data_IF_884413431313
#
_entry.id   IF_884413431313
#
_cell.length_a   1.000
_cell.length_b   1.000
_cell.length_c   1.000
_cell.angle_alpha   90.00
_cell.angle_beta   90.00
_cell.angle_gamma   90.00
#
_symmetry.space_group_name_H-M   'P 1'
#
loop_
_entity.id
_entity.type
_entity.pdbx_description
1 polymer ?
#
# COMPACT_ATOMS: atom_id res chain seq x y z
N UNK A 1 5.72 -52.84 26.04
CA UNK A 1 4.68 -51.73 25.14
C UNK A 1 5.26 -51.01 24.34
N UNK A 2 4.53 -50.83 23.20
CA UNK A 2 5.46 -50.72 21.85
C UNK A 2 5.16 -49.38 21.50
N UNK A 3 5.44 -48.12 21.80
CA UNK A 3 4.41 -46.48 21.77
C UNK A 3 5.03 -46.63 20.23
N UNK A 4 4.10 -46.42 19.50
CA UNK A 4 4.28 -46.39 18.12
C UNK A 4 4.43 -45.00 17.82
N UNK A 5 6.12 -44.96 17.13
CA UNK A 5 7.04 -43.49 16.41
C UNK A 5 5.73 -42.87 15.32
N UNK A 6 4.75 -43.32 15.00
CA UNK A 6 4.05 -42.82 13.83
C UNK A 6 3.19 -41.82 14.13
N UNK A 7 2.44 -42.02 15.83
CA UNK A 7 1.27 -40.80 16.50
C UNK A 7 2.23 -39.76 16.42
N UNK A 8 3.68 -39.65 16.61
CA UNK A 8 4.13 -38.19 17.13
C UNK A 8 4.26 -37.43 15.75
N UNK A 9 4.51 -37.95 14.64
CA UNK A 9 4.95 -37.37 13.43
C UNK A 9 3.31 -36.60 12.84
N UNK A 10 2.46 -37.38 13.33
CA UNK A 10 1.05 -36.54 13.38
C UNK A 10 0.80 -35.13 13.86
N UNK A 11 1.11 -35.35 14.79
CA UNK A 11 0.87 -34.14 15.95
C UNK A 11 1.70 -32.86 15.22
N UNK A 12 2.84 -33.27 15.04
CA UNK A 12 4.14 -31.89 14.45
C UNK A 12 3.30 -31.34 13.41
N UNK A 13 2.67 -32.10 12.45
CA UNK A 13 2.22 -31.59 11.30
C UNK A 13 1.04 -30.87 11.40
N UNK A 14 0.12 -31.31 12.71
CA UNK A 14 -0.89 -30.27 12.81
C UNK A 14 -0.38 -29.17 13.42
N UNK A 15 0.60 -28.59 14.67
CA UNK A 15 1.13 -27.56 15.11
C UNK A 15 1.48 -26.83 14.05
N UNK A 16 2.41 -27.31 12.93
CA UNK A 16 2.91 -26.32 12.00
C UNK A 16 1.92 -25.93 11.27
N UNK A 17 0.91 -26.75 10.88
CA UNK A 17 -0.13 -26.08 10.05
C UNK A 17 -1.35 -24.94 10.41
N UNK A 18 -1.10 -25.48 11.74
CA UNK A 18 -1.94 -24.09 12.42
C UNK A 18 -1.12 -22.79 12.94
N UNK A 19 0.23 -23.10 13.07
CA UNK A 19 0.97 -21.45 13.10
C UNK A 19 0.79 -21.09 11.84
N UNK A 20 1.30 -21.69 10.74
CA UNK A 20 1.05 -20.73 9.33
C UNK A 20 0.08 -20.16 9.11
N UNK A 21 -1.80 -20.67 9.34
CA UNK A 21 -2.73 -20.09 9.56
C UNK A 21 -3.31 -19.10 10.56
N UNK A 22 -1.95 -18.80 11.34
CA UNK A 22 -2.85 -18.46 12.80
C UNK A 22 -1.69 -16.68 12.42
N UNK A 23 -0.84 -16.59 11.68
CA UNK A 23 0.04 -15.12 11.27
C UNK A 23 -0.63 -14.60 10.06
N UNK A 24 -1.65 -15.47 9.44
CA UNK A 24 -2.04 -15.12 8.06
C UNK A 24 -3.65 -14.42 8.53
N UNK A 25 -3.96 -14.32 9.68
CA UNK A 25 -5.13 -13.35 9.89
C UNK A 25 -5.47 -12.21 9.70
N UNK A 26 -4.87 -10.99 10.12
CA UNK A 26 -4.82 -9.56 9.90
C UNK A 26 -5.33 -9.38 8.60
N UNK A 27 -4.76 -9.70 7.04
CA UNK A 27 -4.88 -9.33 6.25
C UNK A 27 -5.49 -9.86 4.98
N UNK A 28 -6.22 -8.65 4.45
CA UNK A 28 -7.16 -8.92 3.18
C UNK A 28 -6.63 -10.03 2.31
N UNK A 29 -7.46 -10.84 1.64
CA UNK A 29 -6.92 -11.61 0.47
C UNK A 29 -6.83 -10.54 -0.70
N UNK A 30 -5.39 -10.87 -1.50
CA UNK A 30 -5.48 -9.64 -2.62
C UNK A 30 -6.08 -9.72 -3.38
N UNK A 31 -6.62 -10.65 -4.18
CA UNK A 31 -8.05 -10.93 -4.73
C UNK A 31 -9.14 -10.08 -4.59
N UNK A 32 -9.65 -9.75 -3.38
CA UNK A 32 -10.31 -9.22 -2.78
C UNK A 32 -10.59 -7.68 -2.20
N UNK A 33 -9.07 -6.96 -2.37
CA UNK A 33 -8.63 -5.85 -2.32
C UNK A 33 -8.99 -5.04 -2.64
N UNK A 34 -9.68 -4.05 -2.27
CA UNK A 34 -9.91 -2.84 -2.88
C UNK A 34 -9.57 -1.63 -2.44
N UNK A 35 -9.10 -0.61 -2.74
CA UNK A 35 -8.35 0.87 -2.74
C UNK A 35 -9.21 1.81 -2.85
N UNK A 36 -10.08 2.64 -2.29
CA UNK A 36 -10.17 4.01 -3.07
C UNK A 36 -9.75 5.00 -2.75
N UNK A 37 -9.16 5.81 -3.75
CA UNK A 37 -8.26 6.92 -3.95
C UNK A 37 -8.96 8.16 -4.35
N UNK A 38 -9.31 8.69 -3.74
CA UNK A 38 -9.99 10.05 -3.51
C UNK A 38 -11.07 9.81 -5.14
N UNK A 39 -12.25 8.50 -4.82
CA UNK A 39 -13.15 8.26 -6.17
C UNK A 39 -12.74 6.86 -6.77
N UNK A 40 -11.24 7.25 -7.04
CA UNK A 40 -10.45 6.12 -8.01
C UNK A 40 -10.38 4.80 -7.11
N UNK A 41 -10.78 3.47 -8.19
CA UNK A 41 -11.11 2.33 -6.96
C UNK A 41 -9.81 1.38 -7.65
N UNK A 42 -8.93 0.98 -7.03
CA UNK A 42 -8.17 0.14 -7.82
C UNK A 42 -7.69 -1.25 -6.83
N UNK A 43 -7.92 -1.90 -7.98
CA UNK A 43 -8.27 -3.33 -7.52
C UNK A 43 -7.15 -4.55 -7.61
N UNK A 44 -7.94 -5.60 -7.80
CA UNK A 44 -6.58 -6.65 -7.57
C UNK A 44 -6.20 -6.56 -9.72
N UNK A 45 -7.29 -6.41 -10.27
CA UNK A 45 -6.67 -6.39 -11.99
C UNK A 45 -5.83 -5.46 -12.16
N UNK A 46 -5.60 -4.14 -11.61
CA UNK A 46 -4.60 -2.97 -11.53
C UNK A 46 -3.43 -3.21 -10.98
N UNK A 47 -3.30 -4.14 -9.55
CA UNK A 47 -2.53 -4.57 -8.82
C UNK A 47 -1.62 -5.54 -9.20
N UNK A 48 -2.42 -6.68 -10.41
CA UNK A 48 -1.73 -7.48 -10.87
C UNK A 48 -1.23 -6.94 -12.24
N UNK A 49 -1.07 -5.94 -12.68
CA UNK A 49 -0.34 -5.28 -14.14
C UNK A 49 1.34 -5.40 -13.43
N UNK A 50 2.14 -4.71 -14.34
CA UNK A 50 3.54 -4.53 -14.34
C UNK A 50 3.73 -2.95 -13.64
N UNK A 51 4.57 -3.49 -12.33
CA UNK A 51 4.26 -1.83 -11.82
C UNK A 51 6.01 -1.75 -11.93
N UNK A 52 6.46 -0.59 -11.64
CA UNK A 52 8.03 -0.01 -11.67
C UNK A 52 8.57 0.28 -10.27
N UNK A 53 9.67 -0.57 -9.85
CA UNK A 53 10.05 -0.45 -8.71
C UNK A 53 10.56 1.03 -8.36
N UNK A 54 10.28 2.21 -7.94
CA UNK A 54 10.81 3.64 -7.09
C UNK A 54 11.89 3.23 -6.21
N UNK A 55 11.41 2.49 -4.87
CA UNK A 55 11.76 2.31 -4.06
C UNK A 55 12.25 1.24 -3.36
N UNK A 56 13.43 0.56 -3.24
CA UNK A 56 13.43 -0.63 -1.93
C UNK A 56 13.15 -0.41 -0.71
N UNK A 57 13.03 -1.27 0.12
CA UNK A 57 13.50 -1.29 1.84
C UNK A 57 14.66 -1.03 1.84
N UNK A 58 14.50 0.21 3.24
CA UNK A 58 15.89 0.04 3.74
C UNK A 58 16.29 -0.81 5.07
N UNK A 59 17.37 -1.52 5.10
CA UNK A 59 17.76 -1.59 6.04
C UNK A 59 18.97 -1.10 7.30
N UNK A 60 18.23 -0.43 8.24
CA UNK A 60 19.33 0.08 9.12
C UNK A 60 20.11 1.54 9.03
N UNK A 61 19.16 2.34 7.77
CA UNK A 61 18.97 3.66 7.97
C UNK A 61 17.95 4.64 7.08
N UNK A 62 18.01 5.99 7.48
CA UNK A 62 17.10 7.03 7.35
C UNK A 62 16.22 6.86 6.16
N UNK A 63 14.77 7.07 6.11
CA UNK A 63 13.67 6.64 5.68
C UNK A 63 14.07 7.29 4.31
N UNK A 64 13.80 6.47 3.00
CA UNK A 64 13.51 7.37 1.71
C UNK A 64 12.54 8.43 1.73
N UNK A 65 12.41 9.00 0.33
CA UNK A 65 11.24 10.27 0.27
C UNK A 65 9.80 9.88 0.37
N UNK A 66 9.96 8.60 -0.13
CA UNK A 66 8.36 8.13 -0.25
C UNK A 66 7.92 7.49 1.14
N UNK A 67 9.20 6.78 1.92
CA UNK A 67 8.70 5.82 3.15
C UNK A 67 8.19 7.25 4.24
N UNK A 68 9.19 8.51 4.05
CA UNK A 68 8.73 9.73 4.77
C UNK A 68 7.09 10.33 4.69
N UNK A 69 7.34 10.49 3.51
CA UNK A 69 5.90 10.72 3.21
C UNK A 69 5.22 10.17 3.52
N UNK A 70 4.98 8.52 3.29
CA UNK A 70 3.78 7.81 3.89
C UNK A 70 3.99 7.77 5.62
N UNK A 71 5.05 7.46 6.03
CA UNK A 71 5.46 8.08 7.67
C UNK A 71 4.13 9.09 8.10
N UNK A 72 4.71 10.37 7.13
CA UNK A 72 3.68 11.44 7.67
C UNK A 72 2.71 11.55 7.50
N UNK A 73 1.73 10.41 6.12
CA UNK A 73 0.22 10.90 5.83
C UNK A 73 -0.04 9.93 7.05
N UNK A 74 0.56 8.63 7.45
CA UNK A 74 0.17 7.61 8.33
C UNK A 74 -0.36 8.35 9.94
N UNK A 75 0.79 8.48 10.00
CA UNK A 75 0.78 9.67 11.67
C UNK A 75 -0.65 10.59 11.37
N UNK A 76 -0.76 11.40 10.16
CA UNK A 76 -1.99 12.39 10.07
C UNK A 76 -3.48 11.37 10.87
N UNK A 77 -3.49 10.42 9.54
CA UNK A 77 -4.41 9.46 9.61
C UNK A 77 -4.76 9.28 11.22
N UNK A 78 -3.74 8.69 11.65
CA UNK A 78 -4.00 7.82 13.23
C UNK A 78 -4.11 9.01 13.95
N UNK A 79 -3.66 9.98 13.92
CA UNK A 79 -4.06 10.94 14.54
C UNK A 79 -5.57 11.76 14.71
N UNK A 80 -6.20 11.80 13.64
CA UNK A 80 -7.42 12.34 13.30
C UNK A 80 -8.53 11.20 13.38
N UNK A 81 -8.42 10.54 12.88
CA UNK A 81 -9.82 9.32 12.58
C UNK A 81 -9.57 7.94 14.00
N UNK A 82 -8.39 8.18 14.72
CA UNK A 82 -7.93 6.95 15.92
C UNK A 82 -8.21 5.39 16.02
N UNK A 83 -8.56 5.21 14.68
CA UNK A 83 -8.67 3.27 14.13
C UNK A 83 -8.16 3.88 12.25
N UNK A 84 -6.98 3.45 12.03
CA UNK A 84 -6.50 3.39 10.77
C UNK A 84 -6.91 2.03 10.34
N UNK A 85 -7.10 1.38 10.90
CA UNK A 85 -7.48 0.21 9.80
C UNK A 85 -8.23 0.32 8.93
N UNK A 86 -9.21 1.37 8.37
CA UNK A 86 -9.81 1.49 7.28
C UNK A 86 -9.10 2.04 6.17
N UNK A 87 -7.86 2.53 6.29
CA UNK A 87 -6.66 3.34 5.52
C UNK A 87 -5.41 2.08 5.46
N UNK A 88 -4.93 0.99 6.63
CA UNK A 88 -3.92 0.88 6.42
C UNK A 88 -4.29 -0.63 6.71
N UNK A 89 -3.48 -1.81 6.34
CA UNK A 89 -3.68 -3.02 6.99
C UNK A 89 -1.99 -3.36 7.00
N UNK A 90 -1.57 -3.85 8.26
CA UNK A 90 -0.39 -3.99 8.20
C UNK A 90 0.25 -5.11 8.83
N UNK A 91 0.66 -5.85 8.88
CA UNK A 91 1.72 -7.15 9.81
C UNK A 91 2.91 -6.56 10.36
N UNK A 92 3.34 -5.40 10.03
CA UNK A 92 4.69 -4.46 10.54
C UNK A 92 4.36 -2.95 10.85
N UNK A 93 4.86 -3.06 12.17
CA UNK A 93 4.79 -1.32 12.37
C UNK A 93 5.95 -0.06 11.63
N UNK A 94 7.02 -0.53 10.73
CA UNK A 94 7.90 0.01 10.56
C UNK A 94 7.69 0.37 8.72
N UNK A 95 7.07 1.68 8.77
CA UNK A 95 7.49 2.20 7.28
C UNK A 95 9.10 2.01 6.23
N UNK A 96 9.95 1.77 6.98
CA UNK A 96 11.12 1.35 5.92
C UNK A 96 11.38 0.13 5.55
N UNK A 97 10.49 -0.79 5.87
CA UNK A 97 10.08 -1.79 5.63
C UNK A 97 9.22 -1.83 4.19
N UNK A 98 9.28 -1.07 4.01
CA UNK A 98 8.08 -0.91 2.57
C UNK A 98 9.11 -0.64 0.69
N UNK A 99 8.87 -1.45 0.21
CA UNK A 99 8.83 -1.61 -1.24
C UNK A 99 7.52 -0.57 -1.98
N UNK A 100 8.33 0.27 -2.60
CA UNK A 100 7.19 1.37 -3.44
C UNK A 100 7.41 0.97 -4.55
N UNK A 101 5.98 0.73 -5.52
CA UNK A 101 5.98 0.65 -6.79
C UNK A 101 5.65 1.29 -7.33
N UNK A 102 5.84 2.00 -8.84
CA UNK A 102 4.86 2.94 -9.34
C UNK A 102 3.80 2.12 -10.51
N UNK A 103 2.16 2.55 -10.49
CA UNK A 103 1.42 2.48 -11.28
C UNK A 103 1.51 2.69 -12.67
N UNK A 104 2.54 1.91 -13.95
CA UNK A 104 2.36 3.34 -14.81
C UNK A 104 1.30 3.22 -15.77
N UNK A 105 0.24 2.21 -15.73
CA UNK A 105 -0.90 2.11 -16.67
C UNK A 105 -2.27 2.35 -15.67
N UNK A 106 -1.96 3.32 -14.96
CA UNK A 106 -3.15 4.22 -14.18
C UNK A 106 -2.74 5.53 -14.27
N UNK A 107 -1.99 6.32 -14.59
CA UNK A 107 -1.26 7.64 -14.87
C UNK A 107 -2.83 8.39 -15.64
N UNK A 108 -3.61 9.08 -14.30
CA UNK A 108 -4.67 9.61 -14.89
C UNK A 108 -4.20 11.23 -14.94
N UNK A 109 -5.03 12.01 -15.89
CA UNK A 109 -4.15 13.26 -15.95
C UNK A 109 -5.89 14.19 -16.81
N UNK A 110 -5.66 15.47 -16.34
CA UNK A 110 -7.17 15.96 -16.52
C UNK A 110 -6.70 17.27 -16.67
N UNK A 111 -7.18 17.96 -17.73
CA UNK A 111 -6.88 19.47 -18.33
C UNK A 111 -8.11 20.15 -17.73
N UNK A 112 -7.72 21.41 -16.52
CA UNK A 112 -9.31 22.56 -16.32
C UNK A 112 -8.79 23.37 -16.80
N UNK A 113 -8.90 24.04 -17.98
CA UNK A 113 -8.43 25.07 -18.52
C UNK A 113 -7.09 24.80 -19.30
N UNK A 114 -6.32 26.07 -18.58
CA UNK A 114 -5.09 26.04 -18.63
C UNK A 114 -3.72 25.54 -17.58
N UNK A 115 -4.50 24.52 -16.89
CA UNK A 115 -4.16 23.49 -16.11
C UNK A 115 -3.99 21.75 -16.39
N UNK A 116 -2.75 21.66 -15.96
CA UNK A 116 -3.14 19.85 -16.09
C UNK A 116 -3.21 19.45 -15.02
N UNK A 117 -4.27 18.69 -14.50
CA UNK A 117 -4.08 17.66 -13.02
C UNK A 117 -3.61 16.67 -13.20
N UNK A 118 -2.55 15.65 -13.17
CA UNK A 118 -2.19 14.56 -13.09
C UNK A 118 -2.26 13.79 -12.00
N UNK A 119 -2.40 12.05 -11.76
CA UNK A 119 -2.17 11.29 -10.64
C UNK A 119 -1.48 10.65 -10.96
N UNK A 120 -0.80 10.40 -9.95
CA UNK A 120 -0.04 8.73 -10.01
C UNK A 120 -0.30 8.05 -8.72
N UNK A 121 -0.04 6.66 -8.68
CA UNK A 121 -0.38 5.69 -8.31
C UNK A 121 0.66 4.90 -7.51
N UNK A 122 1.38 4.68 -6.44
CA UNK A 122 2.33 4.60 -5.55
C UNK A 122 1.84 3.50 -4.96
N UNK A 123 2.11 2.13 -5.21
CA UNK A 123 1.87 0.91 -4.36
C UNK A 123 3.28 0.58 -3.38
N UNK A 124 2.16 0.42 -1.87
CA UNK A 124 3.27 -0.03 -0.74
C UNK A 124 3.23 -1.34 -0.48
N UNK A 125 4.40 -2.49 -0.84
CA UNK A 125 4.51 -3.24 -0.40
C UNK A 125 5.23 -3.71 0.84
N UNK A 126 4.99 -5.03 1.22
CA UNK A 126 5.70 -5.44 1.97
C UNK A 126 6.71 -6.62 1.86
N UNK A 127 7.76 -7.42 2.52
CA UNK A 127 8.73 -8.35 2.29
C UNK A 127 8.38 -9.68 2.03
N UNK A 128 6.62 -9.72 2.26
CA UNK A 128 6.12 -10.79 1.41
C UNK A 128 5.42 -10.54 0.29
N UNK A 129 5.36 -9.38 -0.68
CA UNK A 129 4.99 -8.78 -1.73
C UNK A 129 3.32 -8.82 -1.80
N UNK A 130 3.16 -8.19 -0.74
CA UNK A 130 1.67 -7.76 -0.30
C UNK A 130 1.57 -6.49 -0.06
N UNK A 131 0.29 -6.23 -1.47
CA UNK A 131 -0.06 -4.40 -1.51
C UNK A 131 -0.31 -3.87 0.02
N UNK A 132 -0.03 -3.14 0.68
CA UNK A 132 -0.40 -2.96 2.12
C UNK A 132 -1.33 -1.51 1.83
N UNK A 133 -0.81 -0.72 1.04
CA UNK A 133 -1.33 0.87 0.84
C UNK A 133 -1.23 1.51 -0.20
N UNK A 134 -1.62 1.81 -0.68
CA UNK A 134 -1.75 2.82 -1.97
C UNK A 134 -1.29 4.38 -1.54
N UNK A 135 -0.78 5.18 -2.09
CA UNK A 135 -0.47 6.41 -1.81
C UNK A 135 -0.13 7.43 -3.16
N UNK A 136 -1.42 8.04 -3.15
CA UNK A 136 -1.97 8.87 -4.69
C UNK A 136 -1.20 10.26 -4.61
N UNK A 137 -0.68 10.39 -5.38
CA UNK A 137 0.28 11.44 -5.61
C UNK A 137 -0.59 12.66 -6.99
N UNK A 138 -0.74 13.50 -6.56
CA UNK A 138 -1.21 14.70 -7.37
C UNK A 138 -0.52 16.13 -7.56
N UNK A 139 -0.19 16.53 -8.91
CA UNK A 139 0.12 16.88 -9.47
C UNK A 139 -0.29 18.20 -10.45
N UNK A 140 -0.02 19.33 -9.95
CA UNK A 140 -0.40 20.09 -10.82
C UNK A 140 0.21 20.96 -11.81
N UNK A 141 0.10 21.03 -13.29
CA UNK A 141 1.58 22.24 -14.05
C UNK A 141 0.61 23.12 -15.45
N UNK A 142 0.56 24.26 -15.64
CA UNK A 142 0.48 24.96 -15.89
C UNK A 142 0.11 26.43 -16.62
N UNK A 143 -0.45 26.85 -16.93
CA UNK A 143 -0.68 28.78 -16.87
C UNK A 143 -1.23 29.07 -16.11
N UNK A 144 -1.12 29.98 -15.31
CA UNK A 144 -1.87 30.93 -14.38
C UNK A 144 -1.68 32.28 -14.66
N UNK A 145 -2.44 33.29 -15.17
CA UNK A 145 -2.61 34.51 -15.45
C UNK A 145 -1.45 35.09 -16.47
N UNK A 146 -1.23 34.37 -17.33
CA UNK A 146 -0.02 33.89 -18.50
C UNK A 146 1.64 33.39 -18.09
N UNK A 147 1.15 33.15 -16.87
CA UNK A 147 2.84 32.34 -16.39
C UNK A 147 2.81 31.33 -16.39
N UNK A 148 4.48 30.26 -16.62
CA UNK A 148 4.19 28.72 -16.09
C UNK A 148 3.71 28.78 -14.39
N UNK A 149 2.67 27.88 -14.28
CA UNK A 149 2.36 27.91 -13.01
C UNK A 149 2.80 25.71 -12.28
N UNK A 150 3.68 25.84 -11.65
CA UNK A 150 3.55 24.16 -11.35
C UNK A 150 3.53 24.21 -9.17
N UNK A 151 1.93 23.81 -9.20
CA UNK A 151 1.09 23.32 -8.04
C UNK A 151 2.12 22.83 -7.18
N UNK A 152 1.88 23.01 -5.50
CA UNK A 152 2.42 22.08 -4.85
C UNK A 152 2.07 20.48 -5.50
N UNK A 153 3.33 19.29 -4.85
CA UNK A 153 2.72 18.06 -5.06
C UNK A 153 2.38 17.72 -3.67
N UNK A 154 1.16 17.56 -3.84
CA UNK A 154 0.08 16.88 -2.86
C UNK A 154 -0.06 15.22 -2.90
N UNK A 155 -0.22 14.32 -1.89
CA UNK A 155 0.10 13.22 -1.52
C UNK A 155 -1.16 13.00 -0.43
N UNK A 156 -1.82 12.10 -1.12
CA UNK A 156 -3.12 11.44 0.24
C UNK A 156 -2.56 9.49 -0.14
N UNK A 157 -3.32 9.43 1.17
CA UNK A 157 -3.34 7.73 1.06
C UNK A 157 -5.18 7.07 0.84
N UNK A 158 -4.82 6.47 0.03
CA UNK A 158 -5.86 5.89 -0.40
C UNK A 158 -6.54 4.76 0.86
N UNK A 159 -7.97 4.43 1.09
CA UNK A 159 -8.76 4.06 2.01
C UNK A 159 -8.95 2.39 1.49
N UNK A 160 -9.06 1.24 2.41
CA UNK A 160 -9.12 0.09 2.28
C UNK A 160 -10.77 -0.01 2.26
N UNK A 161 -11.30 0.36 0.91
CA UNK A 161 -12.66 -0.52 1.26
C UNK A 161 -12.80 -1.88 1.22
N UNK A 162 -13.55 -2.09 2.19
CA UNK A 162 -14.35 -3.85 2.55
C UNK A 162 -15.19 -3.91 1.59
N UNK A 163 -14.73 -5.16 0.53
CA UNK A 163 -16.32 -5.63 -0.25
C UNK A 163 -17.10 -6.19 0.94
N UNK A 164 -18.15 -5.68 0.94
CA UNK A 164 -19.44 -5.86 1.62
C UNK A 164 -20.04 -7.02 0.73
#
# INVERSE_FOLDING_TARGET
>A
MRFSSTAIIFQCASIFVTIVIGSSIDHINEQSKLFDCDGIIVGHEQLSQKRDLIQRPLIGSKPMTFSKIYQEKYYEIVYLYQSPKKYVKFGYDDPARLSVFRLPKMLQSHQYGDVLVSYDFFVLEDSERRACSILLQKKEQGKMLGRKYTGPLEYTLCTIRQST
#
